data_IF_988909845714
#
_entry.id   IF_988909845714
#
_cell.length_a   1.000
_cell.length_b   1.000
_cell.length_c   1.000
_cell.angle_alpha   90.00
_cell.angle_beta   90.00
_cell.angle_gamma   90.00
#
_symmetry.space_group_name_H-M   'P 1'
#
loop_
_entity.id
_entity.type
_entity.pdbx_description
1 polymer ?
#
# COMPACT_ATOMS: atom_id res chain seq x y z
N UNK A 1 -16.50 1.07 11.89
CA UNK A 1 -17.32 0.68 10.52
C UNK A 1 -16.16 0.51 9.55
N UNK A 2 -15.96 -0.76 8.69
CA UNK A 2 -15.42 -1.46 7.85
C UNK A 2 -14.61 -0.56 6.52
N UNK A 3 -13.47 -0.11 6.61
CA UNK A 3 -12.35 0.46 5.27
C UNK A 3 -12.04 0.16 4.32
N UNK A 4 -12.63 0.56 2.54
CA UNK A 4 -12.54 -0.19 2.10
C UNK A 4 -10.63 -0.45 1.73
N UNK A 5 -9.91 -1.72 1.55
CA UNK A 5 -8.68 -1.58 1.66
C UNK A 5 -8.14 -1.11 0.43
N UNK A 6 -7.00 -0.57 0.42
CA UNK A 6 -6.35 -0.12 -1.17
C UNK A 6 -5.58 -1.79 -1.79
N UNK A 7 -5.60 -2.08 -3.23
CA UNK A 7 -4.96 -2.99 -3.80
C UNK A 7 -3.89 -3.96 -3.28
N UNK A 8 -2.69 -2.79 -2.73
CA UNK A 8 -1.86 -4.14 -2.22
C UNK A 8 -2.63 -4.69 -0.36
N UNK A 9 -3.28 -4.26 0.14
CA UNK A 9 -3.66 -4.65 1.47
C UNK A 9 -4.67 -5.72 0.99
N UNK A 10 -5.61 -5.45 -0.29
CA UNK A 10 -6.44 -6.68 -0.48
C UNK A 10 -5.94 -8.05 -0.50
N UNK A 11 -5.17 -7.59 -1.41
CA UNK A 11 -3.54 -8.76 -2.30
C UNK A 11 -3.28 -9.49 -0.56
N UNK A 12 -2.79 -8.62 0.13
CA UNK A 12 -2.02 -9.21 1.60
C UNK A 12 -2.94 -10.28 2.23
N UNK A 13 -4.39 -9.85 2.42
CA UNK A 13 -5.75 -9.98 3.06
C UNK A 13 -6.37 -11.33 2.49
N UNK A 14 -6.02 -11.26 1.46
CA UNK A 14 -6.14 -12.65 0.20
C UNK A 14 -6.02 -14.10 1.11
N UNK A 15 -6.90 -14.97 0.89
CA UNK A 15 -7.10 -16.21 1.12
C UNK A 15 -7.99 -16.78 0.28
N UNK A 16 -7.92 -18.17 0.37
CA UNK A 16 -8.97 -19.00 -0.66
C UNK A 16 -9.95 -19.32 0.35
N UNK A 17 -10.10 -18.98 1.77
CA UNK A 17 -11.45 -19.18 2.86
C UNK A 17 -11.88 -17.73 2.66
N UNK A 18 -13.10 -17.53 2.85
CA UNK A 18 -13.93 -15.96 2.69
C UNK A 18 -13.70 -15.82 4.45
N UNK A 19 -13.96 -17.01 4.78
CA UNK A 19 -13.99 -16.63 6.71
C UNK A 19 -12.55 -16.49 7.09
N UNK A 20 -11.78 -16.57 6.55
CA UNK A 20 -10.61 -15.98 7.28
C UNK A 20 -9.99 -14.59 6.61
N UNK A 21 -10.31 -14.53 5.22
CA UNK A 21 -10.65 -13.18 5.17
C UNK A 21 -11.15 -12.14 5.99
N UNK A 22 -12.44 -12.60 6.35
CA UNK A 22 -13.29 -11.80 7.21
C UNK A 22 -12.69 -11.97 8.53
N UNK A 23 -12.39 -12.64 9.14
CA UNK A 23 -11.57 -12.28 10.33
C UNK A 23 -10.32 -11.91 10.43
N UNK A 24 -9.81 -11.47 9.38
CA UNK A 24 -8.15 -10.77 9.00
C UNK A 24 -8.68 -9.08 9.08
N UNK A 25 -9.81 -8.92 8.15
CA UNK A 25 -10.44 -7.65 8.01
C UNK A 25 -11.43 -6.93 9.64
N UNK A 26 -12.12 -7.58 10.23
CA UNK A 26 -12.64 -7.57 11.62
C UNK A 26 -11.42 -7.42 12.54
N UNK A 27 -10.74 -8.17 12.41
CA UNK A 27 -8.89 -7.93 13.45
C UNK A 27 -8.30 -6.50 13.09
N UNK A 28 -8.32 -6.51 11.78
CA UNK A 28 -7.60 -4.95 10.97
C UNK A 28 -8.53 -3.63 11.71
N UNK A 29 -9.72 -3.62 11.39
CA UNK A 29 -11.13 -2.75 11.70
C UNK A 29 -10.48 -2.66 12.94
N UNK A 30 -10.43 -3.42 14.25
CA UNK A 30 -10.61 -3.29 15.27
C UNK A 30 -8.89 -2.88 16.31
N UNK A 31 -8.35 -2.91 14.93
CA UNK A 31 -7.00 -2.83 15.70
C UNK A 31 -6.44 -2.24 14.35
N UNK A 32 -6.68 -0.62 14.39
CA UNK A 32 -6.00 0.02 12.80
C UNK A 32 -4.77 0.19 13.21
N UNK A 33 -3.66 0.28 11.53
CA UNK A 33 -1.94 0.54 11.95
C UNK A 33 -2.68 2.51 12.83
N UNK A 34 -1.62 2.39 13.14
CA UNK A 34 -1.65 4.24 13.77
C UNK A 34 -0.46 5.11 12.97
N UNK A 35 -0.38 4.93 11.71
CA UNK A 35 0.72 5.80 11.40
C UNK A 35 0.61 5.28 9.65
N UNK A 36 0.86 6.11 8.87
CA UNK A 36 0.70 6.27 7.39
C UNK A 36 2.38 5.94 6.62
N UNK A 37 2.20 6.12 5.04
CA UNK A 37 3.58 6.38 4.78
C UNK A 37 3.69 7.46 3.93
N UNK A 38 2.81 8.30 4.23
CA UNK A 38 2.86 9.78 3.51
C UNK A 38 4.25 10.49 3.25
N UNK A 39 5.10 10.48 4.69
CA UNK A 39 6.27 10.85 4.70
C UNK A 39 7.13 10.44 3.84
N UNK A 40 7.01 8.94 3.72
CA UNK A 40 8.08 8.32 3.25
C UNK A 40 7.88 8.41 1.90
N UNK A 41 6.48 8.64 1.16
CA UNK A 41 6.53 9.24 -0.17
C UNK A 41 7.01 10.10 -0.48
N UNK A 42 6.96 11.36 0.54
CA UNK A 42 7.31 13.19 0.72
C UNK A 42 9.17 12.64 0.41
N UNK A 43 9.22 12.10 1.22
CA UNK A 43 11.12 11.99 1.29
C UNK A 43 11.16 10.97 0.17
N UNK A 44 10.68 10.23 -0.83
CA UNK A 44 10.81 9.72 -2.21
C UNK A 44 10.87 10.62 -3.06
N UNK A 45 10.14 11.69 -2.85
CA UNK A 45 9.98 12.87 -4.22
C UNK A 45 11.31 14.00 -3.74
N UNK A 46 11.57 13.89 -2.54
CA UNK A 46 12.55 15.15 -2.03
C UNK A 46 13.46 14.60 -2.62
N UNK A 47 14.12 13.40 -2.40
CA UNK A 47 15.24 12.86 -3.07
C UNK A 47 15.35 12.58 -3.88
N UNK A 48 14.55 12.01 -4.97
CA UNK A 48 14.85 11.60 -6.33
C UNK A 48 14.40 12.46 -7.61
N UNK A 49 13.51 13.92 -7.19
CA UNK A 49 13.18 14.90 -7.60
C UNK A 49 13.80 16.16 -7.57
N UNK A 50 13.54 16.79 -5.77
CA UNK A 50 14.33 18.07 -5.66
C UNK A 50 15.80 17.43 -5.22
N UNK A 51 16.50 16.53 -4.86
CA UNK A 51 17.95 15.75 -4.85
C UNK A 51 18.52 17.07 -3.70
N UNK A 52 17.27 17.14 -2.07
CA UNK A 52 17.17 17.28 -1.42
C UNK A 52 18.41 16.98 -0.46
N UNK A 53 19.59 17.59 0.21
CA UNK A 53 20.04 17.22 1.43
C UNK A 53 19.77 16.00 1.94
N UNK A 54 20.08 14.89 2.10
CA UNK A 54 19.89 13.46 2.65
C UNK A 54 19.59 14.18 4.41
N UNK A 55 20.66 14.68 5.06
CA UNK A 55 20.15 15.23 6.21
C UNK A 55 19.11 16.15 6.38
N UNK A 56 18.59 16.78 5.71
CA UNK A 56 17.15 17.62 5.30
C UNK A 56 16.42 16.71 5.65
N UNK A 57 15.96 15.71 4.96
CA UNK A 57 15.14 15.10 4.71
C UNK A 57 15.09 13.95 5.97
N UNK A 58 16.69 13.51 6.43
CA UNK A 58 15.98 13.45 8.11
C UNK A 58 15.59 13.72 9.28
N UNK A 59 16.17 15.40 8.97
CA UNK A 59 15.40 16.18 9.92
C UNK A 59 13.77 16.14 9.64
N UNK A 60 13.63 16.42 8.31
CA UNK A 60 12.12 17.02 8.16
C UNK A 60 11.06 15.23 8.77
N UNK A 61 11.86 14.00 8.63
CA UNK A 61 10.87 12.71 9.29
C UNK A 61 10.91 13.08 10.55
N UNK A 62 11.93 13.37 11.41
CA UNK A 62 12.30 13.84 12.98
C UNK A 62 10.92 14.77 13.72
N UNK A 63 11.01 15.33 12.52
CA UNK A 63 9.68 16.48 13.03
C UNK A 63 8.72 16.32 12.87
N UNK A 64 7.94 15.89 11.69
CA UNK A 64 6.87 15.41 11.12
C UNK A 64 6.27 14.29 12.12
N UNK A 65 7.28 12.98 12.47
CA UNK A 65 6.85 11.88 13.04
C UNK A 65 7.42 12.12 14.32
N UNK A 66 6.34 12.01 15.24
CA UNK A 66 6.44 12.21 16.68
C UNK A 66 6.33 10.92 17.24
N UNK A 67 5.82 9.91 17.24
CA UNK A 67 6.09 8.78 17.88
C UNK A 67 7.36 7.65 17.31
N UNK A 68 8.23 7.78 18.31
CA UNK A 68 9.29 7.25 18.08
C UNK A 68 9.27 6.16 17.44
N UNK A 69 8.98 4.89 18.10
CA UNK A 69 8.70 3.58 17.38
C UNK A 69 7.97 3.95 15.82
N UNK A 70 7.32 4.88 15.19
CA UNK A 70 6.93 5.05 13.59
C UNK A 70 8.13 5.79 12.89
N UNK A 71 8.25 6.99 14.02
CA UNK A 71 9.55 7.72 13.24
C UNK A 71 11.33 6.55 13.01
N UNK A 72 11.51 5.69 14.21
CA UNK A 72 12.16 4.98 13.73
C UNK A 72 11.82 3.57 12.70
N UNK A 73 11.52 3.39 12.41
CA UNK A 73 11.27 2.57 11.23
C UNK A 73 10.89 3.35 9.98
N UNK A 74 11.01 4.68 9.45
CA UNK A 74 11.01 5.42 8.21
C UNK A 74 12.65 5.80 8.29
N UNK A 75 13.04 6.03 9.55
CA UNK A 75 14.46 6.19 9.13
C UNK A 75 15.23 5.36 8.92
N UNK A 76 14.99 4.01 9.52
CA UNK A 76 15.06 2.65 8.36
C UNK A 76 15.48 2.63 7.55
N UNK A 77 14.28 3.59 6.40
CA UNK A 77 13.99 3.09 5.13
C UNK A 77 14.90 3.95 4.38
N UNK A 78 14.83 5.43 5.09
CA UNK A 78 15.77 6.37 4.19
C UNK A 78 16.96 6.30 3.39
N UNK A 79 17.76 5.94 4.47
CA UNK A 79 19.01 5.20 3.56
C UNK A 79 19.25 4.17 1.96
N UNK A 80 17.96 3.58 2.17
CA UNK A 80 17.65 2.68 1.20
C UNK A 80 17.26 2.87 -0.07
N UNK A 81 16.26 4.22 0.46
CA UNK A 81 15.68 5.03 -0.89
C UNK A 81 16.47 5.73 -1.40
N UNK A 82 17.60 6.81 -0.25
CA UNK A 82 18.90 7.43 -0.98
C UNK A 82 19.41 6.82 -1.84
N UNK A 83 20.11 5.46 -1.44
CA UNK A 83 20.84 4.42 -2.44
C UNK A 83 20.11 4.55 -3.75
N UNK A 84 19.14 3.78 -3.83
CA UNK A 84 18.11 3.40 -4.58
C UNK A 84 18.36 4.90 -5.62
N UNK A 85 17.91 5.94 -5.30
CA UNK A 85 17.44 7.34 -6.23
C UNK A 85 18.93 7.85 -6.31
N UNK A 86 19.83 7.77 -5.89
CA UNK A 86 21.48 8.54 -6.09
C UNK A 86 21.77 8.63 -7.34
N UNK A 87 21.77 7.40 -8.19
CA UNK A 87 22.26 7.21 -9.66
C UNK A 87 20.94 7.30 -10.60
N UNK A 88 19.52 7.80 -10.20
CA UNK A 88 18.46 8.15 -11.17
C UNK A 88 18.12 9.62 -10.92
N UNK A 89 18.31 10.01 -12.45
CA UNK A 89 18.04 10.96 -12.74
C UNK A 89 16.80 11.71 -13.52
N UNK A 90 15.84 11.63 -12.99
CA UNK A 90 14.89 11.67 -13.91
C UNK A 90 14.54 13.35 -14.31
N UNK A 91 13.29 13.41 -15.96
CA UNK A 91 13.53 14.30 -16.67
C UNK A 91 12.18 14.97 -15.69
N UNK A 92 11.32 14.37 -14.96
CA UNK A 92 10.17 14.77 -14.27
C UNK A 92 10.18 13.55 -13.44
N UNK A 93 9.29 14.22 -12.34
CA UNK A 93 8.21 13.20 -11.38
C UNK A 93 7.06 13.71 -11.37
N UNK A 94 5.89 13.15 -11.24
CA UNK A 94 4.70 13.14 -11.71
C UNK A 94 3.68 12.81 -10.59
N UNK A 95 2.65 13.35 -9.65
CA UNK A 95 2.08 12.35 -8.88
C UNK A 95 0.81 11.65 -9.58
N UNK A 96 0.36 10.31 -9.41
CA UNK A 96 -0.37 9.94 -10.17
C UNK A 96 -1.83 10.38 -9.27
N UNK A 97 -2.68 10.39 -10.44
CA UNK A 97 -4.37 10.74 -9.78
C UNK A 97 -5.11 9.49 -9.29
N UNK A 98 -5.52 9.48 -8.27
CA UNK A 98 -6.84 8.14 -8.19
C UNK A 98 -7.23 7.70 -8.79
N UNK A 99 -7.30 6.47 -9.06
CA UNK A 99 -8.29 5.42 -9.67
C UNK A 99 -9.06 4.37 -9.05
N UNK A 100 -9.59 3.48 -9.31
CA UNK A 100 -10.63 2.36 -8.73
C UNK A 100 -10.63 1.17 -9.52
N UNK A 101 -10.48 0.13 -8.89
CA UNK A 101 -10.86 -1.19 -9.43
C UNK A 101 -11.71 -1.89 -8.97
N UNK A 102 -12.70 -2.28 -10.31
CA UNK A 102 -13.80 -2.64 -9.65
C UNK A 102 -13.44 -4.36 -9.43
N UNK A 103 -13.37 -4.64 -7.98
CA UNK A 103 -13.24 -6.45 -6.89
C UNK A 103 -14.96 -6.88 -7.50
N UNK A 104 -15.66 -6.66 -7.81
CA UNK A 104 -16.69 -7.10 -8.11
C UNK A 104 -17.93 -7.33 -6.76
N UNK A 105 -19.30 -7.22 -7.42
CA UNK A 105 -20.17 -6.85 -6.25
C UNK A 105 -20.69 -5.52 -5.99
N UNK A 106 -20.12 -4.35 -6.41
CA UNK A 106 -20.28 -3.20 -5.93
C UNK A 106 -19.44 -2.64 -5.33
N UNK A 107 -17.76 -3.35 -4.94
CA UNK A 107 -17.08 -2.96 -4.61
C UNK A 107 -15.82 -2.39 -5.24
N UNK A 108 -15.33 -1.24 -5.15
CA UNK A 108 -14.63 -0.10 -6.02
C UNK A 108 -13.52 -0.17 -5.11
N UNK A 109 -12.42 -0.42 -5.36
CA UNK A 109 -10.82 -0.40 -4.33
C UNK A 109 -10.18 0.29 -4.96
N UNK A 110 -9.91 1.79 -3.79
CA UNK A 110 -9.09 2.40 -4.52
C UNK A 110 -7.40 2.41 -4.79
N UNK A 111 -7.09 2.80 -6.05
CA UNK A 111 -5.73 2.75 -6.64
C UNK A 111 -5.04 4.14 -6.30
N UNK A 112 -3.80 4.52 -5.37
CA UNK A 112 -3.02 5.76 -5.08
C UNK A 112 -2.02 5.62 -5.55
N UNK A 113 -1.03 5.24 -6.46
CA UNK A 113 0.10 4.98 -6.47
C UNK A 113 0.90 6.34 -6.22
N UNK A 114 1.92 7.23 -5.55
CA UNK A 114 2.37 7.91 -5.03
C UNK A 114 2.97 8.98 -5.98
N UNK A 115 3.65 8.71 -6.72
CA UNK A 115 4.23 9.49 -8.13
C UNK A 115 4.74 8.01 -9.15
N UNK A 116 4.88 8.17 -10.73
CA UNK A 116 5.78 8.24 -11.59
C UNK A 116 6.92 8.98 -12.15
N UNK A 117 7.77 8.32 -12.43
CA UNK A 117 8.83 9.34 -13.03
C UNK A 117 8.90 8.67 -13.60
N UNK A 118 9.93 10.21 -14.97
CA UNK A 118 10.23 9.99 -16.40
C UNK A 118 11.94 9.80 -16.73
N UNK A 119 12.80 8.98 -17.41
CA UNK A 119 14.29 8.96 -18.09
C UNK A 119 14.46 8.66 -19.21
N UNK A 120 14.83 9.10 -19.81
CA UNK A 120 14.80 8.91 -21.41
C UNK A 120 14.10 8.47 -21.91
N UNK A 121 13.44 9.22 -21.90
CA UNK A 121 11.85 8.68 -22.64
C UNK A 121 10.69 7.76 -22.00
N UNK A 122 11.41 7.30 -21.00
CA UNK A 122 10.37 5.77 -20.36
C UNK A 122 10.05 6.37 -19.19
N UNK A 123 8.57 5.74 -19.06
CA UNK A 123 8.34 5.73 -17.93
C UNK A 123 8.17 4.82 -16.49
N UNK A 124 8.53 5.46 -15.69
CA UNK A 124 8.96 4.31 -14.13
C UNK A 124 7.72 4.39 -13.55
N UNK A 125 7.39 3.44 -13.25
CA UNK A 125 6.19 3.20 -11.78
C UNK A 125 6.44 2.65 -10.90
N UNK A 126 6.93 2.78 -10.09
CA UNK A 126 7.78 2.65 -8.39
C UNK A 126 6.64 1.90 -7.79
N UNK A 127 6.25 0.92 -7.09
CA UNK A 127 5.76 0.47 -5.84
C UNK A 127 6.22 0.63 -4.98
N UNK A 128 6.24 1.53 -3.69
CA UNK A 128 7.08 1.60 -2.70
C UNK A 128 6.52 0.70 -1.77
N UNK A 129 7.37 -0.11 -1.05
CA UNK A 129 6.15 -1.51 -0.46
C UNK A 129 7.43 -1.31 0.82
N UNK A 130 6.76 -1.00 2.22
CA UNK A 130 7.20 -0.48 3.27
C UNK A 130 6.95 -1.32 4.43
N UNK A 131 6.19 -2.30 4.55
CA UNK A 131 5.89 -3.37 5.15
C UNK A 131 7.47 -4.07 6.12
N UNK A 132 7.42 -3.88 7.23
CA UNK A 132 8.38 -4.20 7.96
C UNK A 132 9.08 -5.56 7.97
N UNK A 133 8.12 -6.82 7.38
CA UNK A 133 8.03 -8.04 7.59
C UNK A 133 6.78 -8.58 6.70
N UNK A 134 6.98 -9.70 6.05
CA UNK A 134 6.12 -10.62 5.32
C UNK A 134 5.69 -9.78 4.51
N UNK A 135 6.85 -9.74 2.94
CA UNK A 135 6.21 -9.20 1.72
C UNK A 135 5.20 -9.76 0.93
N UNK A 136 4.89 -9.34 0.27
CA UNK A 136 3.60 -9.88 -0.96
C UNK A 136 4.36 -11.26 -1.11
N UNK A 137 4.14 -12.09 -1.42
CA UNK A 137 4.16 -13.60 -2.11
C UNK A 137 3.56 -14.54 -2.54
N UNK A 138 3.73 -15.37 -3.92
CA UNK A 138 3.27 -16.29 -4.31
C UNK A 138 1.83 -15.66 -5.02
N UNK A 139 0.80 -16.34 -4.40
CA UNK A 139 -0.95 -15.84 -4.99
C UNK A 139 -0.76 -14.30 -5.11
N UNK A 140 -0.58 -13.91 -3.54
CA UNK A 140 -1.24 -12.44 -3.20
C UNK A 140 -0.02 -11.97 -4.15
N UNK A 141 1.10 -11.81 -4.35
CA UNK A 141 1.85 -11.18 -5.16
C UNK A 141 1.22 -11.00 -6.49
N UNK A 142 1.38 -12.14 -7.09
CA UNK A 142 0.86 -12.26 -8.56
C UNK A 142 -0.64 -12.07 -8.67
N UNK A 143 -1.33 -11.88 -7.95
CA UNK A 143 -2.95 -11.48 -7.59
C UNK A 143 -2.64 -9.69 -7.41
N UNK A 144 -1.44 -9.32 -7.09
CA UNK A 144 -1.58 -7.68 -6.19
C UNK A 144 -1.12 -6.95 -7.62
N UNK A 145 0.01 -7.78 -8.79
CA UNK A 145 1.02 -7.74 -9.64
C UNK A 145 -0.01 -7.11 -10.75
N UNK A 146 -1.03 -8.30 -10.98
CA UNK A 146 -2.13 -8.51 -12.54
C UNK A 146 -2.90 -7.63 -12.00
N UNK A 147 -3.33 -6.97 -10.90
CA UNK A 147 -4.26 -5.97 -10.56
C UNK A 147 -3.95 -4.66 -10.83
N UNK A 148 -2.72 -4.31 -10.36
CA UNK A 148 -1.66 -3.14 -11.05
C UNK A 148 -2.18 -3.04 -12.54
N UNK A 149 -1.16 -4.08 -13.19
CA UNK A 149 -1.08 -4.24 -14.62
C UNK A 149 -2.51 -3.91 -14.98
N UNK A 150 -3.42 -4.25 -15.06
CA UNK A 150 -4.99 -3.88 -15.48
C UNK A 150 -5.37 -2.95 -15.54
N UNK A 151 -5.36 -1.95 -14.07
CA UNK A 151 -5.16 -1.05 -13.78
C UNK A 151 -4.62 0.63 -14.82
N UNK A 152 -3.22 0.06 -15.14
CA UNK A 152 -2.16 0.68 -15.95
C UNK A 152 -2.92 0.77 -17.07
N UNK A 153 -3.23 -0.98 -17.83
CA UNK A 153 -3.42 -0.81 -19.16
C UNK A 153 -4.86 -0.21 -19.70
N UNK A 154 -5.78 0.44 -18.92
CA UNK A 154 -6.28 1.03 -18.77
C UNK A 154 -6.38 2.49 -19.13
N UNK A 155 -5.29 2.67 -18.27
CA UNK A 155 -4.61 4.67 -18.39
C UNK A 155 -3.82 4.44 -19.51
N UNK A 156 -4.04 5.69 -21.05
CA UNK A 156 -3.17 6.08 -21.69
C UNK A 156 -1.91 6.01 -21.33
N UNK A 157 -1.99 6.97 -20.08
CA UNK A 157 -0.95 7.73 -19.57
C UNK A 157 0.32 6.68 -19.25
N UNK A 158 -0.01 5.57 -18.42
CA UNK A 158 0.54 4.61 -17.87
C UNK A 158 0.77 3.11 -18.51
N UNK A 159 -0.04 3.08 -19.41
CA UNK A 159 0.13 1.68 -20.37
C UNK A 159 1.50 1.22 -20.95
N UNK A 160 2.62 2.16 -20.80
CA UNK A 160 3.86 1.95 -21.15
C UNK A 160 5.03 1.55 -20.24
N UNK A 161 4.06 2.25 -19.17
CA UNK A 161 5.26 2.39 -17.79
C UNK A 161 5.62 1.06 -17.20
N UNK A 162 7.44 1.00 -17.12
CA UNK A 162 8.02 0.11 -16.16
C UNK A 162 7.14 0.21 -14.52
N UNK A 163 6.60 -1.11 -14.59
CA UNK A 163 6.19 -1.25 -13.16
C UNK A 163 7.30 -2.36 -12.15
N UNK A 164 7.87 -1.60 -11.31
CA UNK A 164 8.66 -2.46 -10.14
C UNK A 164 8.05 -2.19 -8.81
N UNK A 165 8.32 -2.91 -7.68
CA UNK A 165 8.20 -3.12 -6.51
C UNK A 165 9.37 -3.02 -6.16
N UNK A 166 9.37 -1.78 -4.91
CA UNK A 166 10.61 -1.55 -4.36
C UNK A 166 10.11 -2.32 -2.99
N UNK A 167 10.40 -3.34 -2.55
CA UNK A 167 10.60 -4.00 -1.02
C UNK A 167 11.71 -3.36 -0.08
N UNK A 168 11.19 -2.76 0.70
CA UNK A 168 11.86 -2.43 2.23
C UNK A 168 11.99 -3.19 3.24
N UNK A 169 11.54 -4.32 3.16
CA UNK A 169 10.94 -4.98 4.11
C UNK A 169 12.19 -5.83 4.87
N UNK A 170 12.77 -5.86 5.75
CA UNK A 170 13.85 -7.11 6.30
C UNK A 170 13.38 -8.42 6.11
N UNK A 171 14.81 -9.53 6.63
CA UNK A 171 14.63 -10.67 5.88
C UNK A 171 13.95 -11.43 7.13
N UNK A 172 13.93 -10.86 8.11
CA UNK A 172 12.82 -11.20 9.56
C UNK A 172 12.90 -10.04 10.49
N UNK A 173 12.05 -10.39 11.43
CA UNK A 173 12.04 -8.97 12.70
C UNK A 173 12.79 -8.65 13.03
N UNK A 174 13.71 -9.26 13.69
CA UNK A 174 14.87 -8.84 14.08
C UNK A 174 16.01 -8.13 13.54
N UNK A 175 15.97 -8.38 12.11
CA UNK A 175 17.61 -7.99 10.91
C UNK A 175 16.79 -6.48 10.76
N UNK A 176 17.87 -6.00 10.13
CA UNK A 176 18.07 -4.83 9.51
C UNK A 176 17.16 -4.83 7.85
N UNK A 177 16.44 -3.64 8.01
CA UNK A 177 15.55 -3.64 6.03
C UNK A 177 16.90 -3.58 5.13
N UNK A 178 16.38 -4.38 4.00
CA UNK A 178 16.52 -4.15 2.54
C UNK A 178 16.18 -3.86 2.00
N UNK A 179 16.68 -3.26 0.54
CA UNK A 179 16.16 -3.11 -0.38
C UNK A 179 16.03 -4.26 -1.29
N UNK A 180 14.71 -4.66 -1.89
CA UNK A 180 14.46 -5.74 -2.58
C UNK A 180 13.92 -5.06 -3.87
N UNK A 181 14.38 -4.78 -5.44
CA UNK A 181 13.97 -4.66 -6.54
C UNK A 181 13.27 -5.55 -6.81
N UNK A 182 11.86 -5.92 -7.05
CA UNK A 182 10.64 -7.25 -7.92
C UNK A 182 10.78 -6.36 -9.59
N UNK A 183 11.59 -6.96 -10.22
CA UNK A 183 11.08 -6.73 -11.89
C UNK A 183 9.69 -7.49 -11.97
N UNK A 184 9.19 -7.04 -11.47
CA UNK A 184 7.49 -7.46 -11.88
C UNK A 184 6.94 -8.22 -13.40
N UNK A 185 8.04 -7.70 -14.54
CA UNK A 185 7.79 -8.02 -16.11
C UNK A 185 8.36 -9.48 -15.99
N UNK A 186 8.78 -10.23 -14.85
CA UNK A 186 8.84 -11.46 -14.94
C UNK A 186 8.14 -11.99 -14.23
N UNK A 187 7.00 -11.96 -13.58
CA UNK A 187 6.48 -12.20 -13.11
C UNK A 187 4.96 -12.44 -13.44
N UNK A 188 4.38 -13.86 -13.74
CA UNK A 188 3.05 -14.69 -14.46
C UNK A 188 1.53 -13.85 -13.99
N UNK A 189 0.96 -13.05 -14.98
CA UNK A 189 -0.17 -12.74 -14.82
C UNK A 189 -0.96 -14.21 -14.37
N UNK A 190 -1.82 -13.90 -13.10
CA UNK A 190 -3.13 -14.60 -12.68
C UNK A 190 -3.81 -14.38 -14.40
N UNK A 191 -4.59 -15.57 -14.70
CA UNK A 191 -5.90 -15.75 -15.97
C UNK A 191 -7.04 -15.10 -15.42
N UNK A 192 -7.49 -14.23 -16.17
CA UNK A 192 -9.18 -13.88 -16.43
C UNK A 192 -9.61 -14.29 -15.33
N UNK A 193 -9.80 -15.85 -15.50
CA UNK A 193 -10.95 -16.64 -14.35
C UNK A 193 -10.28 -16.83 -12.68
N UNK A 194 -8.69 -17.15 -12.68
CA UNK A 194 -8.40 -16.87 -11.04
C UNK A 194 -8.43 -15.49 -10.56
N UNK A 195 -8.17 -14.46 -11.93
CA UNK A 195 -8.64 -13.04 -10.33
C UNK A 195 -10.18 -12.93 -10.49
N UNK A 196 -11.08 -13.26 -11.00
CA UNK A 196 -12.60 -13.30 -10.61
C UNK A 196 -12.80 -14.04 -9.67
N UNK A 197 -12.33 -15.20 -9.81
CA UNK A 197 -12.32 -16.38 -8.74
C UNK A 197 -11.58 -15.40 -6.98
N UNK A 198 -10.29 -15.05 -7.55
CA UNK A 198 -10.00 -14.23 -6.18
C UNK A 198 -10.33 -13.17 -5.78
N UNK A 199 -10.81 -12.16 -6.53
CA UNK A 199 -12.17 -11.07 -5.99
C UNK A 199 -13.50 -11.93 -5.78
N UNK A 200 -14.22 -12.61 -6.24
CA UNK A 200 -15.52 -13.06 -5.47
C UNK A 200 -15.30 -13.63 -4.26
N UNK A 201 -13.88 -14.47 -3.99
CA UNK A 201 -13.90 -14.67 -2.64
C UNK A 201 -13.60 -14.06 -1.96
N UNK A 202 -12.70 -13.02 -1.95
CA UNK A 202 -12.31 -11.32 -1.04
C UNK A 202 -14.20 -10.48 -0.87
N UNK A 203 -14.61 -10.35 -1.68
CA UNK A 203 -15.68 -9.93 -1.99
C UNK A 203 -17.17 -10.33 -0.62
N UNK A 204 -16.94 -11.91 -0.85
CA UNK A 204 -17.30 -12.62 0.01
C UNK A 204 -16.99 -12.21 1.57
N UNK A 205 -15.62 -12.90 1.81
CA UNK A 205 -14.73 -12.10 3.18
C UNK A 205 -15.01 -10.97 3.70
N UNK A 206 -15.35 -9.79 2.62
CA UNK A 206 -15.41 -8.58 2.93
C UNK A 206 -17.16 -8.19 3.82
N UNK A 207 -17.77 -8.80 2.91
CA UNK A 207 -19.08 -8.81 3.01
C UNK A 207 -19.65 -9.60 4.66
N UNK A 208 -18.75 -10.63 4.54
CA UNK A 208 -18.83 -10.90 6.21
C UNK A 208 -18.57 -10.57 7.23
N UNK A 209 -17.25 -9.65 7.16
CA UNK A 209 -16.58 -8.35 8.24
C UNK A 209 -17.41 -7.75 7.99
N UNK A 210 -17.92 -7.04 7.24
CA UNK A 210 -19.35 -5.79 7.31
C UNK A 210 -20.37 -6.14 8.28
N UNK A 211 -20.86 -7.34 7.75
CA UNK A 211 -22.21 -7.97 8.50
C UNK A 211 -21.90 -8.19 10.12
N UNK A 212 -20.67 -9.20 10.47
CA UNK A 212 -20.15 -8.95 11.69
C UNK A 212 -19.65 -7.72 12.34
N UNK A 213 -19.27 -6.84 12.24
CA UNK A 213 -18.91 -5.38 12.81
C UNK A 213 -20.19 -4.51 12.78
N UNK A 214 -21.17 -4.67 11.98
CA UNK A 214 -22.82 -4.14 12.34
C UNK A 214 -23.29 -4.92 13.27
N UNK A 215 -23.10 -6.04 13.63
CA UNK A 215 -23.84 -6.79 14.49
C UNK A 215 -22.71 -6.37 15.68
N UNK A 216 -21.83 -6.16 15.88
CA UNK A 216 -21.64 -5.85 17.42
C UNK A 216 -21.76 -4.76 17.63
N UNK A 217 -21.58 -3.16 16.69
CA UNK A 217 -21.74 -1.71 16.76
C UNK A 217 -23.09 -1.83 17.69
N UNK A 218 -24.07 -2.46 16.75
CA UNK A 218 -25.52 -2.90 17.09
C UNK A 218 -26.14 -3.32 18.73
N UNK A 219 -24.93 -4.43 19.20
CA UNK A 219 -25.06 -5.08 20.41
C UNK A 219 -24.49 -3.72 21.37
N UNK A 220 -23.39 -3.62 20.95
CA UNK A 220 -22.34 -2.40 22.13
C UNK A 220 -23.38 -1.27 21.98
N UNK A 221 -25.05 -0.56 21.73
CA UNK A 221 -25.57 0.50 21.69
C UNK A 221 -26.46 0.72 23.12
N UNK A 222 -26.16 -0.56 24.04
CA UNK A 222 -26.95 -0.29 25.58
C UNK A 222 -25.65 -0.05 26.36
N UNK A 223 -24.86 0.02 26.93
CA UNK A 223 -24.13 0.98 27.42
C UNK A 223 -22.81 2.22 27.42
N UNK A 224 -23.39 2.99 27.66
CA UNK A 224 -22.55 4.20 28.01
C UNK A 224 -22.04 5.04 26.55
N UNK A 225 -22.14 6.07 26.65
CA UNK A 225 -22.43 7.65 25.99
C UNK A 225 -20.81 7.70 26.58
N UNK A 226 -19.97 8.77 26.26
CA UNK A 226 -18.92 9.52 26.32
C UNK A 226 -17.61 8.90 25.90
N UNK A 227 -17.28 8.67 24.46
CA UNK A 227 -15.76 8.68 24.23
C UNK A 227 -15.83 9.89 23.09
N UNK A 228 -15.18 11.54 23.13
CA UNK A 228 -15.17 11.89 21.93
C UNK A 228 -14.10 11.59 20.97
N UNK A 229 -14.65 11.16 19.77
CA UNK A 229 -14.23 10.63 18.04
C UNK A 229 -13.12 11.96 17.60
N UNK A 230 -11.83 11.78 18.16
CA UNK A 230 -10.78 12.87 17.59
C UNK A 230 -10.61 12.75 16.10
N UNK A 231 -11.24 14.16 15.24
CA UNK A 231 -11.52 14.15 13.78
C UNK A 231 -9.96 14.38 12.91
N UNK A 232 -9.16 14.23 14.28
CA UNK A 232 -7.00 13.94 13.62
C UNK A 232 -6.71 12.32 13.40
N UNK A 233 -7.56 11.57 13.04
CA UNK A 233 -6.80 10.03 12.38
C UNK A 233 -6.56 10.19 11.12
N UNK A 234 -4.82 10.42 10.80
CA UNK A 234 -4.50 10.29 9.66
C UNK A 234 -4.86 8.95 8.31
N UNK A 235 -5.27 9.33 7.56
CA UNK A 235 -5.18 8.21 6.10
C UNK A 235 -4.54 7.68 6.13
N UNK A 236 -4.85 6.07 6.26
CA UNK A 236 -4.18 4.55 5.94
C UNK A 236 -4.45 4.18 4.75
N UNK A 237 -5.70 4.85 4.36
CA UNK A 237 -6.08 4.07 2.81
C UNK A 237 -6.76 5.20 1.92
N UNK A 238 -6.50 6.37 2.14
CA UNK A 238 -5.76 7.32 0.95
C UNK A 238 -4.11 7.08 1.45
N UNK A 239 -3.64 6.84 0.16
CA UNK A 239 -2.11 7.65 -0.11
C UNK A 239 -2.54 9.00 -0.18
#
# INVERSE_FOLDING_TARGET
MLRIPSLQHLSRNWDSSPAVICKRLVHLANNPPFFNYNPLYSASVDLLLLKQPYEQVVKGIERAVKREKVRQNFLEVLPLLRSHFESISPNYVQRVQPRYYPAGRGLLIPFTPPFIYGVDGKIFFPWLSFWRSNPLSGKQLALFVTLVRHVLSEDPDLDQSSFDILDFSAPTSKEARVLKVLDTSKLQDLTAGEVTEMLEIFAEGFILAQAQLTQVGATSTKVADDEISDSRQPDLFAS
#
